data_IF_807205865082
#
_entry.id   IF_807205865082
#
_cell.length_a   1.000
_cell.length_b   1.000
_cell.length_c   1.000
_cell.angle_alpha   90.00
_cell.angle_beta   90.00
_cell.angle_gamma   90.00
#
_symmetry.space_group_name_H-M   'P 1'
#
loop_
_entity.id
_entity.type
_entity.pdbx_description
1 polymer ?
#
# COMPACT_ATOMS: atom_id res chain seq x y z
N UNK A 1 9.93 12.64 -15.92
CA UNK A 1 9.61 11.30 -16.09
C UNK A 1 9.78 10.09 -15.12
N UNK A 2 9.39 9.58 -14.22
CA UNK A 2 10.16 8.74 -13.13
C UNK A 2 10.10 7.02 -13.79
N UNK A 3 11.29 6.91 -15.07
CA UNK A 3 11.53 5.25 -15.41
C UNK A 3 11.63 4.39 -14.27
N UNK A 4 11.50 3.94 -13.63
CA UNK A 4 11.65 2.97 -12.86
C UNK A 4 10.47 1.75 -11.93
N UNK A 5 9.49 1.19 -11.92
CA UNK A 5 9.19 0.81 -11.30
C UNK A 5 9.24 -0.53 -11.34
N UNK A 6 9.69 -0.73 -10.06
CA UNK A 6 10.27 -2.20 -10.09
C UNK A 6 9.42 -3.16 -9.04
N UNK A 7 8.36 -2.86 -8.05
CA UNK A 7 7.54 -3.95 -7.71
C UNK A 7 6.11 -3.19 -7.75
N UNK A 8 5.35 -4.37 -8.26
CA UNK A 8 3.78 -4.34 -8.12
C UNK A 8 2.96 -5.17 -7.12
N UNK A 9 2.05 -5.06 -6.61
CA UNK A 9 1.53 -5.97 -5.48
C UNK A 9 0.31 -5.28 -5.93
N UNK A 10 -0.68 -6.37 -5.96
CA UNK A 10 -2.21 -6.25 -6.06
C UNK A 10 -2.96 -7.13 -4.79
N UNK A 11 -3.66 -6.48 -4.10
CA UNK A 11 -4.60 -7.44 -3.23
C UNK A 11 -5.94 -6.78 -3.34
N UNK A 12 -7.01 -7.84 -3.38
CA UNK A 12 -8.60 -7.38 -3.33
C UNK A 12 -9.31 -8.31 -1.97
N UNK A 13 -10.34 -8.05 -1.19
CA UNK A 13 -10.54 -8.45 -0.01
C UNK A 13 -11.98 -8.14 -0.25
N UNK A 14 -12.93 -8.92 0.88
CA UNK A 14 -14.04 -8.24 0.90
C UNK A 14 -14.54 -8.85 2.30
N UNK A 15 -14.96 -7.69 2.89
CA UNK A 15 -15.85 -7.58 3.92
C UNK A 15 -17.06 -7.09 4.41
N UNK A 16 -18.12 -7.38 4.77
CA UNK A 16 -19.21 -7.38 5.10
C UNK A 16 -20.04 -6.44 3.57
N UNK A 17 -19.64 -7.30 2.63
CA UNK A 17 -20.17 -6.81 1.19
C UNK A 17 -19.62 -5.47 0.92
N UNK A 18 -18.12 -4.84 1.41
CA UNK A 18 -17.40 -3.95 0.93
C UNK A 18 -16.57 -4.62 0.43
N UNK A 19 -15.81 -4.22 -1.17
CA UNK A 19 -14.74 -4.71 -1.52
C UNK A 19 -13.62 -3.35 -1.03
N UNK A 20 -12.88 -3.79 -0.48
CA UNK A 20 -11.34 -3.09 -0.74
C UNK A 20 -10.33 -3.69 -1.53
N UNK A 21 -9.68 -2.62 -2.34
CA UNK A 21 -8.72 -3.15 -2.87
C UNK A 21 -7.04 -2.07 -2.62
N UNK A 22 -6.07 -3.10 -2.75
CA UNK A 22 -4.87 -2.64 -1.97
C UNK A 22 -4.29 -2.82 -3.11
N UNK A 23 -3.42 -2.10 -3.71
CA UNK A 23 -2.63 -1.66 -4.72
C UNK A 23 -0.93 -0.95 -4.08
N UNK A 24 0.10 -1.53 -4.68
CA UNK A 24 1.56 -1.59 -3.98
C UNK A 24 2.31 -1.20 -4.79
N UNK A 25 2.98 -0.43 -5.44
CA UNK A 25 3.68 0.33 -6.17
C UNK A 25 5.58 0.97 -5.39
N UNK A 26 6.65 -0.16 -6.09
CA UNK A 26 7.80 0.11 -5.48
C UNK A 26 8.61 0.83 -6.71
N UNK A 27 9.18 2.09 -6.20
CA UNK A 27 10.06 2.51 -6.96
C UNK A 27 11.62 2.31 -6.63
N UNK A 28 12.35 2.22 -7.57
CA UNK A 28 13.55 1.64 -7.05
C UNK A 28 14.36 2.46 -5.93
N UNK A 29 14.90 1.41 -5.16
CA UNK A 29 16.12 1.92 -4.24
C UNK A 29 15.82 2.91 -3.33
N UNK A 30 14.77 3.38 -3.06
CA UNK A 30 14.60 4.45 -2.23
C UNK A 30 13.36 4.37 -1.19
N UNK A 31 13.47 3.74 -0.05
CA UNK A 31 12.69 3.47 1.04
C UNK A 31 11.00 2.74 0.80
N UNK A 32 10.06 2.80 1.19
CA UNK A 32 9.33 2.72 0.91
C UNK A 32 7.92 4.03 1.01
N UNK A 33 7.57 3.95 -0.31
CA UNK A 33 6.77 5.06 -0.41
C UNK A 33 5.39 5.13 -0.53
N UNK A 34 4.69 5.00 0.35
CA UNK A 34 3.43 4.23 0.59
C UNK A 34 2.32 5.07 0.05
N UNK A 35 1.44 5.23 -0.96
CA UNK A 35 -0.01 5.85 -1.48
C UNK A 35 -0.70 4.69 -1.56
N UNK A 36 -1.59 5.54 -0.22
CA UNK A 36 -2.76 4.82 0.42
C UNK A 36 -4.15 5.29 -0.43
N UNK A 37 -5.17 5.14 -1.12
CA UNK A 37 -6.09 6.02 -1.56
C UNK A 37 -7.14 4.78 -0.76
N UNK A 38 -7.88 5.89 0.61
CA UNK A 38 -8.67 4.69 1.46
C UNK A 38 -10.23 5.51 1.24
N UNK A 39 -11.14 5.23 2.00
CA UNK A 39 -12.05 5.92 2.01
C UNK A 39 -11.78 6.59 3.28
N UNK A 40 -12.75 8.20 3.81
CA UNK A 40 -12.39 9.31 4.49
C UNK A 40 -13.13 8.68 5.81
N UNK A 41 -13.77 7.35 6.11
CA UNK A 41 -13.93 6.99 7.04
C UNK A 41 -13.46 6.13 8.08
N UNK A 42 -12.14 5.62 6.92
CA UNK A 42 -10.81 4.94 7.33
C UNK A 42 -9.55 5.87 7.79
N UNK A 43 -9.76 6.83 7.27
CA UNK A 43 -8.19 7.82 7.16
C UNK A 43 -7.85 7.67 8.46
N UNK A 44 -8.57 7.23 9.60
CA UNK A 44 -7.52 7.15 10.76
C UNK A 44 -6.50 6.35 10.92
N UNK A 45 -7.40 4.75 10.11
CA UNK A 45 -6.23 3.72 10.12
C UNK A 45 -5.17 4.16 8.90
N UNK A 46 -4.98 4.87 8.41
CA UNK A 46 -3.74 4.77 7.38
C UNK A 46 -2.54 4.51 7.91
N UNK A 47 -2.70 5.43 9.60
CA UNK A 47 -1.00 5.30 9.63
C UNK A 47 -0.79 4.45 10.40
N UNK A 48 -1.56 3.31 10.83
CA UNK A 48 -1.66 2.20 11.36
C UNK A 48 -1.32 0.75 10.64
N UNK A 49 -1.83 1.49 9.20
CA UNK A 49 -1.76 0.20 7.52
C UNK A 49 -0.33 0.59 7.31
N UNK A 50 0.30 1.71 7.12
CA UNK A 50 1.54 2.20 7.00
C UNK A 50 2.53 1.20 7.72
N UNK A 51 2.25 1.72 8.89
CA UNK A 51 3.06 0.50 10.11
C UNK A 51 3.36 -0.57 9.48
N UNK A 52 2.11 -1.10 9.76
CA UNK A 52 2.10 -2.63 9.43
C UNK A 52 2.59 -2.93 8.12
N UNK A 53 2.34 -2.30 6.81
CA UNK A 53 3.29 -2.63 6.06
C UNK A 53 4.57 -1.95 5.63
N UNK A 54 4.58 -1.37 6.48
CA UNK A 54 6.37 -0.90 6.31
C UNK A 54 7.57 -1.95 7.19
N UNK A 55 6.69 -2.81 8.81
CA UNK A 55 6.87 -3.51 9.29
C UNK A 55 7.33 -4.98 8.30
N UNK A 56 6.05 -5.25 7.38
CA UNK A 56 6.85 -6.52 6.82
C UNK A 56 7.53 -6.55 5.42
N UNK A 57 7.36 -5.24 4.74
CA UNK A 57 8.14 -5.11 3.18
C UNK A 57 9.10 -5.14 3.94
N UNK A 58 10.26 -6.53 3.90
CA UNK A 58 11.78 -6.96 3.78
C UNK A 58 11.93 -6.29 2.48
N UNK A 59 13.02 -5.40 2.72
CA UNK A 59 14.16 -4.93 1.54
C UNK A 59 14.38 -6.43 0.80
N UNK A 60 14.34 -6.61 -0.31
CA UNK A 60 15.68 -7.87 -1.02
C UNK A 60 16.21 -6.96 -1.09
#
# INVERSE_FOLDING_TARGET
MIHSMTGFGKAIGQISGKKITVEIRSLNSKGLDLNARIASLFREKELDIRKIVGAELKRG
#
